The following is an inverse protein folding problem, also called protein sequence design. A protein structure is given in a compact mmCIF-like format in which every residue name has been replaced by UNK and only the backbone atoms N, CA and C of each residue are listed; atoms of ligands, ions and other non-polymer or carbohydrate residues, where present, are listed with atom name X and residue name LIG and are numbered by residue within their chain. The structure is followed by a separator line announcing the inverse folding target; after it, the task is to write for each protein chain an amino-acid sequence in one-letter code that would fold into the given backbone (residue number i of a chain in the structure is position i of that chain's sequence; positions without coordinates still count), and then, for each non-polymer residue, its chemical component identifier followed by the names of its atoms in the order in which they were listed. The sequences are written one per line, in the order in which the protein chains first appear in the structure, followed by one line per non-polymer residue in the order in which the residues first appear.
data_IF_242400200388
#
_entry.id   IF_242400200388
#
_cell.length_a   1.000
_cell.length_b   1.000
_cell.length_c   1.000
_cell.angle_alpha   90.00
_cell.angle_beta   90.00
_cell.angle_gamma   90.00
#
_symmetry.space_group_name_H-M   'P 1'
#
loop_
_entity.id
_entity.type
_entity.pdbx_description
1 polymer ?
#
# COMPACT_ATOMS: atom_id res chain seq x y z
N UNK A 1 -8.19 -14.73 -22.95
CA UNK A 1 -6.89 -14.65 -23.84
C UNK A 1 -6.12 -13.22 -23.05
N UNK A 2 -4.76 -13.57 -22.04
CA UNK A 2 -3.74 -12.65 -21.98
C UNK A 2 -3.80 -11.62 -22.97
N UNK A 3 -4.07 -10.55 -22.32
CA UNK A 3 -3.14 -9.35 -22.67
C UNK A 3 -2.07 -9.26 -23.16
N UNK A 4 -1.03 -9.28 -24.02
CA UNK A 4 0.22 -9.17 -23.87
C UNK A 4 1.26 -8.57 -22.96
N UNK A 5 0.63 -8.57 -21.83
CA UNK A 5 1.05 -7.91 -20.15
C UNK A 5 1.15 -8.85 -19.46
N UNK A 6 0.80 -9.81 -19.65
CA UNK A 6 0.56 -10.86 -18.78
C UNK A 6 -0.17 -10.87 -17.47
N UNK A 7 -1.48 -10.24 -17.50
CA UNK A 7 -2.64 -10.19 -16.65
C UNK A 7 -4.07 -9.95 -17.27
N UNK A 8 -5.31 -10.24 -16.84
CA UNK A 8 -6.51 -10.55 -17.60
C UNK A 8 -7.19 -9.82 -16.51
N UNK A 9 -8.67 -9.52 -16.66
CA UNK A 9 -9.37 -9.22 -15.85
C UNK A 9 -10.62 -10.95 -15.63
N UNK A 10 -10.79 -10.96 -14.88
CA UNK A 10 -11.61 -12.23 -14.91
C UNK A 10 -13.07 -11.96 -15.07
N UNK A 11 -13.58 -11.23 -13.79
CA UNK A 11 -14.67 -10.44 -13.53
C UNK A 11 -14.66 -8.68 -13.45
N UNK A 12 -15.56 -7.97 -12.78
CA UNK A 12 -15.75 -6.93 -11.90
C UNK A 12 -14.79 -6.55 -11.54
N UNK A 13 -14.96 -7.96 -10.26
CA UNK A 13 -13.90 -7.36 -9.15
C UNK A 13 -12.24 -8.38 -9.00
N UNK A 14 -12.19 -8.97 -10.08
CA UNK A 14 -10.85 -9.84 -10.16
C UNK A 14 -10.08 -9.66 -11.27
N UNK A 15 -8.78 -9.76 -10.87
CA UNK A 15 -7.51 -9.94 -12.04
C UNK A 15 -6.82 -11.36 -12.01
N UNK A 16 -6.41 -11.74 -13.07
CA UNK A 16 -5.50 -12.94 -12.71
C UNK A 16 -4.29 -12.54 -13.54
N UNK A 17 -3.06 -12.58 -12.30
CA UNK A 17 -1.75 -12.15 -12.75
C UNK A 17 -1.01 -13.76 -13.14
N UNK A 18 -0.72 -14.15 -14.21
CA UNK A 18 0.09 -15.30 -14.23
C UNK A 18 1.43 -14.85 -13.49
N UNK A 19 2.20 -15.82 -12.74
CA UNK A 19 3.46 -16.03 -12.11
C UNK A 19 3.90 -16.98 -12.74
N UNK A 20 5.60 -16.48 -12.85
CA UNK A 20 6.90 -17.32 -13.13
C UNK A 20 6.91 -18.39 -12.06
N UNK A 21 6.81 -20.11 -12.63
CA UNK A 21 7.08 -21.07 -11.93
C UNK A 21 8.34 -21.25 -10.86
N UNK A 22 9.19 -20.99 -12.08
CA UNK A 22 10.79 -21.19 -11.48
C UNK A 22 11.68 -20.11 -11.06
N UNK A 23 11.11 -19.00 -10.78
CA UNK A 23 11.51 -17.90 -10.13
C UNK A 23 10.82 -17.18 -8.63
N UNK A 24 11.22 -16.88 -8.34
CA UNK A 24 11.13 -15.69 -7.08
C UNK A 24 10.22 -14.71 -7.82
N UNK A 25 9.07 -14.62 -7.30
CA UNK A 25 8.00 -13.46 -7.66
C UNK A 25 8.13 -12.11 -7.07
N UNK A 26 8.38 -10.80 -7.52
CA UNK A 26 8.81 -9.76 -6.79
C UNK A 26 8.07 -8.72 -6.63
N UNK A 27 7.40 -8.08 -5.85
CA UNK A 27 6.67 -7.15 -5.70
C UNK A 27 7.10 -6.10 -4.91
N UNK A 28 7.01 -4.99 -5.26
CA UNK A 28 7.49 -3.75 -4.97
C UNK A 28 6.30 -2.67 -4.23
N UNK A 29 5.86 -2.72 -3.36
CA UNK A 29 5.09 -1.70 -2.39
C UNK A 29 6.10 0.04 -2.17
N UNK A 30 5.63 1.02 -2.93
CA UNK A 30 5.42 1.91 -2.61
C UNK A 30 4.26 3.16 -2.24
N UNK A 31 4.85 4.20 -1.43
CA UNK A 31 3.32 4.99 -0.99
C UNK A 31 4.13 6.26 -0.70
N UNK A 32 2.41 6.79 -0.48
CA UNK A 32 2.94 8.62 0.13
C UNK A 32 4.17 9.37 -1.10
N UNK A 33 3.57 8.74 -2.04
CA UNK A 33 4.46 9.79 -3.39
C UNK A 33 4.34 11.00 -3.11
N UNK A 34 3.33 11.94 -3.09
CA UNK A 34 2.70 12.80 -3.36
C UNK A 34 3.31 13.79 -3.83
N UNK A 35 2.77 13.47 -5.72
CA UNK A 35 3.38 14.45 -6.52
C UNK A 35 2.66 15.51 -7.14
N UNK A 36 3.25 16.46 -7.12
CA UNK A 36 2.18 17.99 -7.15
C UNK A 36 2.00 18.45 -8.71
N UNK A 37 3.10 18.22 -9.37
CA UNK A 37 2.70 18.35 -10.89
C UNK A 37 2.72 19.68 -11.09
N UNK A 38 2.68 20.80 -10.33
CA UNK A 38 2.21 22.26 -10.14
C UNK A 38 3.45 22.79 -10.21
N UNK A 39 3.11 24.25 -9.94
CA UNK A 39 4.07 25.41 -10.62
C UNK A 39 5.13 25.53 -9.49
N UNK A 40 4.26 25.01 -8.14
CA UNK A 40 5.46 25.05 -6.38
C UNK A 40 6.14 23.59 -6.50
N UNK A 41 5.80 22.87 -6.89
CA UNK A 41 6.36 21.24 -6.78
C UNK A 41 7.90 20.77 -7.44
N UNK A 42 7.82 20.83 -8.85
CA UNK A 42 8.52 21.03 -9.59
C UNK A 42 9.94 20.02 -9.08
N UNK A 43 10.80 20.85 -8.21
CA UNK A 43 12.19 20.08 -8.39
C UNK A 43 11.62 19.09 -6.78
N UNK A 44 10.45 18.92 -6.40
CA UNK A 44 10.44 18.09 -5.24
C UNK A 44 9.51 17.01 -5.89
N UNK A 45 9.22 17.26 -7.02
CA UNK A 45 8.16 16.11 -7.58
C UNK A 45 9.04 15.02 -8.51
N UNK A 46 10.38 15.86 -9.27
CA UNK A 46 11.70 15.26 -9.49
C UNK A 46 12.29 14.41 -8.72
N UNK A 47 12.29 14.92 -7.33
CA UNK A 47 13.19 14.44 -6.33
C UNK A 47 12.59 12.68 -6.11
N UNK A 48 10.99 12.89 -6.14
CA UNK A 48 9.95 11.54 -5.83
C UNK A 48 10.23 10.70 -6.90
N UNK A 49 10.03 11.08 -8.11
CA UNK A 49 9.99 10.14 -9.18
C UNK A 49 11.52 9.67 -9.99
N UNK A 50 12.54 10.34 -9.31
CA UNK A 50 14.07 10.07 -9.09
C UNK A 50 14.29 9.11 -8.14
N UNK A 51 13.47 8.69 -7.25
CA UNK A 51 13.49 8.01 -6.16
C UNK A 51 12.81 6.93 -6.52
N UNK A 52 11.96 6.79 -7.06
CA UNK A 52 10.98 5.59 -7.71
C UNK A 52 11.52 5.44 -8.64
N UNK A 53 12.02 5.68 -9.73
CA UNK A 53 13.27 5.10 -10.41
C UNK A 53 14.53 4.38 -10.08
N UNK A 54 14.88 4.79 -8.92
CA UNK A 54 16.17 4.05 -8.25
C UNK A 54 15.69 3.09 -7.73
N UNK A 55 14.64 2.76 -6.99
CA UNK A 55 14.26 1.73 -6.09
C UNK A 55 13.54 0.35 -7.56
N UNK A 56 13.24 1.01 -8.54
CA UNK A 56 11.90 -0.10 -9.35
C UNK A 56 13.80 -0.46 -9.97
N UNK A 57 14.52 0.28 -10.64
CA UNK A 57 16.14 -0.18 -11.29
C UNK A 57 16.42 -1.19 -10.02
N UNK A 58 16.68 -0.83 -8.64
CA UNK A 58 17.62 -1.53 -7.57
C UNK A 58 16.54 -2.77 -7.31
N UNK A 59 15.61 -2.94 -7.86
CA UNK A 59 14.71 -4.18 -7.13
C UNK A 59 14.24 -4.70 -8.47
N UNK A 60 14.64 -4.61 -9.41
CA UNK A 60 13.11 -4.87 -10.57
C UNK A 60 12.48 -5.97 -10.60
N UNK A 61 11.27 -5.29 -9.76
CA UNK A 61 10.09 -6.18 -9.79
C UNK A 61 9.35 -6.42 -10.46
N UNK A 62 8.52 -7.45 -10.05
CA UNK A 62 7.20 -8.11 -11.46
C UNK A 62 5.79 -7.50 -11.52
N UNK A 63 5.85 -6.77 -10.33
CA UNK A 63 4.48 -5.82 -10.08
C UNK A 63 4.73 -4.84 -8.91
N UNK A 64 4.22 -3.64 -9.47
CA UNK A 64 4.71 -2.53 -8.12
C UNK A 64 2.83 -2.02 -7.30
N UNK A 65 2.85 -2.27 -6.59
CA UNK A 65 1.95 -2.07 -5.49
C UNK A 65 1.72 -0.41 -4.67
N UNK A 66 1.18 0.96 -5.30
CA UNK A 66 0.95 1.86 -4.86
C UNK A 66 0.20 1.67 -3.54
N UNK A 67 0.37 2.01 -2.33
CA UNK A 67 -0.43 1.90 -1.46
C UNK A 67 -1.23 3.42 -0.87
N UNK A 68 -1.61 4.12 -1.78
CA UNK A 68 -1.88 5.87 -1.41
C UNK A 68 -1.32 7.21 -1.85
N UNK A 69 -1.66 7.82 -1.91
CA UNK A 69 -1.17 9.61 -1.60
C UNK A 69 -0.11 9.11 -2.96
N UNK A 70 -0.80 9.15 -4.19
CA UNK A 70 0.11 8.76 -5.20
C UNK A 70 0.35 10.73 -5.71
N UNK A 71 -0.79 11.64 -5.72
CA UNK A 71 -1.22 12.36 -5.74
C UNK A 71 -1.36 13.44 -4.54
N UNK A 72 -1.18 14.91 -5.35
CA UNK A 72 -0.73 16.19 -3.72
C UNK A 72 -1.62 17.27 -4.86
N UNK A 73 -3.11 17.29 -4.64
CA UNK A 73 -4.01 18.30 -5.39
C UNK A 73 -3.69 19.55 -4.30
N UNK A 74 -3.06 19.84 -3.64
CA UNK A 74 -2.96 21.16 -2.71
C UNK A 74 -2.30 22.17 -2.91
N UNK A 75 -3.35 23.25 -3.02
CA UNK A 75 -2.43 24.93 -3.82
C UNK A 75 -1.87 25.33 -3.29
N UNK A 76 -1.52 25.66 -1.34
CA UNK A 76 -0.32 25.87 -0.84
C UNK A 76 0.73 25.35 -1.08
N UNK A 77 0.77 23.98 -1.26
CA UNK A 77 1.84 23.23 -1.65
C UNK A 77 2.44 22.99 -3.26
N UNK A 78 1.75 22.21 -3.91
CA UNK A 78 1.71 21.67 -5.21
C UNK A 78 1.50 23.05 -6.28
N UNK A 79 0.70 24.35 -6.31
CA UNK A 79 0.28 25.10 -7.05
C UNK A 79 -0.48 24.37 -7.62
N UNK A 80 -1.27 23.77 -7.30
CA UNK A 80 -2.28 22.98 -7.94
C UNK A 80 -3.54 22.26 -7.58
N UNK A 81 -4.73 22.40 -7.78
CA UNK A 81 -6.25 21.50 -7.46
C UNK A 81 -6.33 20.47 -8.19
N UNK A 82 -5.91 20.43 -9.48
CA UNK A 82 -5.87 19.42 -10.91
C UNK A 82 -5.48 18.19 -10.29
N UNK A 83 -5.71 16.99 -9.88
CA UNK A 83 -5.39 15.63 -9.40
C UNK A 83 -6.01 14.84 -10.70
N UNK A 84 -6.72 15.25 -11.77
CA UNK A 84 -6.63 14.84 -12.96
C UNK A 84 -5.66 14.57 -14.09
N UNK A 85 -4.66 15.93 -13.98
CA UNK A 85 -3.47 15.90 -14.95
C UNK A 85 -2.35 15.70 -13.69
N UNK A 86 -2.37 15.80 -12.58
CA UNK A 86 -1.50 15.04 -11.55
C UNK A 86 -1.65 13.61 -12.03
N UNK A 87 -2.82 12.40 -12.09
CA UNK A 87 -2.61 10.99 -12.23
C UNK A 87 -2.67 10.96 -13.88
N UNK A 88 -2.71 11.84 -14.83
CA UNK A 88 -2.48 11.86 -15.99
C UNK A 88 -0.44 11.87 -16.38
N UNK A 89 -0.35 12.61 -15.62
CA UNK A 89 1.39 12.56 -15.63
C UNK A 89 1.98 11.27 -14.97
N UNK A 90 1.49 10.91 -14.11
CA UNK A 90 1.58 9.76 -13.06
C UNK A 90 1.88 8.70 -13.77
N UNK A 91 0.77 8.54 -14.52
CA UNK A 91 0.54 7.39 -15.66
C UNK A 91 1.67 7.25 -16.68
N UNK A 92 1.70 8.51 -17.22
CA UNK A 92 2.80 8.54 -18.17
C UNK A 92 3.99 8.12 -17.71
N UNK A 93 4.83 8.68 -16.33
CA UNK A 93 5.59 8.22 -15.86
C UNK A 93 5.75 6.99 -16.13
N UNK A 94 5.25 5.98 -14.79
CA UNK A 94 5.16 4.67 -14.67
C UNK A 94 5.19 3.82 -15.88
N UNK A 95 4.27 4.24 -16.60
CA UNK A 95 4.28 3.29 -17.88
C UNK A 95 5.52 3.32 -18.95
N UNK A 96 6.41 3.76 -18.74
CA UNK A 96 7.32 3.67 -19.15
C UNK A 96 8.41 2.59 -18.69
N UNK A 97 8.12 1.97 -17.77
CA UNK A 97 8.72 1.12 -17.07
C UNK A 97 8.32 -0.37 -17.36
N UNK A 98 6.66 -0.20 -18.19
CA UNK A 98 6.56 -1.49 -18.30
C UNK A 98 6.70 -2.47 -17.76
N UNK A 99 5.98 -2.28 -16.07
CA UNK A 99 6.00 -3.38 -15.30
C UNK A 99 4.27 -2.86 -15.12
N UNK A 100 3.49 -4.13 -14.80
CA UNK A 100 2.21 -4.22 -14.31
C UNK A 100 1.87 -3.55 -12.56
N UNK A 101 1.41 -2.18 -13.06
CA UNK A 101 1.02 -2.21 -11.57
C UNK A 101 -0.30 -1.58 -11.11
N UNK A 102 -0.42 -1.44 -9.65
CA UNK A 102 -2.17 -1.51 -9.39
C UNK A 102 -2.26 -0.31 -7.85
N UNK A 103 -2.69 0.44 -7.57
CA UNK A 103 -2.80 0.81 -6.49
C UNK A 103 -4.13 0.80 -5.44
N UNK A 104 -4.09 1.52 -4.41
CA UNK A 104 -5.38 1.95 -3.52
C UNK A 104 -4.84 3.67 -4.01
N UNK A 105 -6.51 3.97 -3.20
CA UNK A 105 -6.37 5.01 -3.34
C UNK A 105 -5.95 5.73 -1.61
N UNK A 106 -5.55 7.15 -1.31
CA UNK A 106 -5.05 7.71 -0.60
C UNK A 106 -6.04 8.54 0.30
N UNK A 107 -5.88 9.31 1.20
CA UNK A 107 -6.71 10.45 1.33
C UNK A 107 -6.72 11.67 1.02
N UNK A 108 -5.08 12.25 0.48
CA UNK A 108 -4.78 13.32 -0.27
C UNK A 108 -4.59 13.10 -1.55
N UNK A 109 -5.05 11.79 -2.28
CA UNK A 109 -5.39 11.71 -3.73
C UNK A 109 -6.45 12.66 -4.19
N UNK A 110 -7.62 12.48 -3.44
CA UNK A 110 -8.88 13.68 -3.83
C UNK A 110 -8.88 14.41 -2.35
N UNK A 111 -7.86 15.65 -2.32
CA UNK A 111 -8.39 16.40 -1.18
C UNK A 111 -9.35 17.43 -1.56
N UNK A 112 -10.01 18.08 -0.69
CA UNK A 112 -11.42 18.86 -0.90
C UNK A 112 -10.91 20.49 -1.34
N UNK A 113 -12.09 20.40 -3.08
CA UNK A 113 -11.51 20.96 -3.95
C UNK A 113 -10.78 20.68 -5.29
N UNK A 114 -10.44 19.44 -5.00
CA UNK A 114 -9.88 18.54 -6.16
C UNK A 114 -10.83 18.37 -6.91
N UNK A 115 -10.09 18.53 -8.68
CA UNK A 115 -11.25 18.47 -9.86
C UNK A 115 -11.62 17.37 -10.29
N UNK A 116 -11.42 16.74 -9.46
CA UNK A 116 -11.63 15.30 -10.21
C UNK A 116 -12.28 14.28 -8.39
N UNK A 117 -13.57 13.72 -8.07
CA UNK A 117 -13.60 12.77 -6.92
C UNK A 117 -12.98 10.97 -7.09
N UNK A 118 -12.97 10.70 -6.49
CA UNK A 118 -12.74 9.27 -7.10
C UNK A 118 -12.74 8.23 -7.64
N UNK A 119 -14.13 8.02 -7.97
CA UNK A 119 -14.49 7.79 -9.40
C UNK A 119 -14.41 7.96 -10.39
N UNK A 120 -14.14 9.43 -10.30
CA UNK A 120 -13.45 9.98 -12.04
C UNK A 120 -12.08 10.22 -12.33
N UNK A 121 -11.45 10.11 -10.93
CA UNK A 121 -9.71 9.91 -10.73
C UNK A 121 -9.67 7.99 -11.26
N UNK A 122 -10.36 7.22 -10.77
CA UNK A 122 -10.37 5.53 -11.10
C UNK A 122 -10.46 5.77 -12.48
N UNK A 123 -11.43 6.18 -13.38
CA UNK A 123 -11.55 6.09 -14.63
C UNK A 123 -9.99 6.69 -15.26
N UNK A 124 -9.34 7.75 -14.75
CA UNK A 124 -8.21 8.02 -15.32
C UNK A 124 -7.06 6.84 -14.91
N UNK A 125 -7.11 6.57 -13.95
CA UNK A 125 -6.32 5.14 -13.81
C UNK A 125 -5.83 4.01 -14.19
N UNK A 126 -7.70 3.28 -14.90
CA UNK A 126 -7.77 2.69 -15.39
C UNK A 126 -7.61 2.98 -17.05
N UNK A 127 -6.94 3.66 -17.40
CA UNK A 127 -6.11 4.19 -18.93
C UNK A 127 -4.68 3.82 -18.78
N UNK A 128 -4.02 3.67 -18.04
CA UNK A 128 -2.58 3.06 -17.70
C UNK A 128 -2.47 1.71 -17.99
N UNK A 129 -1.75 1.40 -19.21
CA UNK A 129 -1.46 0.20 -20.10
C UNK A 129 -1.07 -0.75 -19.63
N UNK A 130 -0.12 0.06 -18.47
CA UNK A 130 0.03 -1.38 -17.18
C UNK A 130 -0.92 -1.39 -15.88
N UNK A 131 -1.67 -0.88 -15.96
CA UNK A 131 -2.47 -0.80 -14.82
C UNK A 131 -3.57 -1.69 -14.41
N UNK A 132 -3.22 -2.06 -13.14
CA UNK A 132 -4.70 -3.12 -12.89
C UNK A 132 -5.38 -2.92 -12.10
N UNK A 133 -6.14 -2.21 -12.39
CA UNK A 133 -7.45 -1.19 -11.46
C UNK A 133 -8.55 -1.76 -11.23
N UNK A 134 -9.33 -1.68 -10.79
CA UNK A 134 -11.20 -1.87 -10.64
C UNK A 134 -11.47 -0.69 -9.53
N UNK A 135 -12.95 -0.02 -9.91
CA UNK A 135 -13.15 0.59 -8.95
C UNK A 135 -14.19 -0.05 -8.01
N UNK A 136 -14.29 -1.67 -8.13
CA UNK A 136 -14.86 -2.35 -7.13
C UNK A 136 -16.56 -2.29 -7.80
N UNK A 137 -17.43 -3.13 -6.74
CA UNK A 137 -18.52 -3.23 -6.91
C UNK A 137 -19.33 -1.67 -6.12
N UNK A 138 -20.18 -1.28 -7.00
CA UNK A 138 -21.19 -0.09 -6.23
C UNK A 138 -21.67 -0.22 -5.13
N UNK A 139 -22.17 -1.70 -4.68
CA UNK A 139 -22.58 -1.36 -3.59
C UNK A 139 -21.95 -2.15 -2.32
N UNK A 140 -20.71 -2.08 -2.22
CA UNK A 140 -19.98 -1.88 -1.69
C UNK A 140 -18.90 -0.73 -1.31
N UNK A 141 -19.05 -0.15 -0.19
CA UNK A 141 -18.25 1.56 -0.15
C UNK A 141 -17.05 1.46 -0.15
N UNK A 142 -16.82 2.96 -0.83
CA UNK A 142 -15.27 3.18 -0.91
C UNK A 142 -15.00 2.39 -2.64
N UNK A 143 -13.89 3.64 -3.39
CA UNK A 143 -13.58 2.60 -5.11
C UNK A 143 -12.55 2.52 -4.76
N UNK A 144 -12.12 0.69 -4.74
CA UNK A 144 -10.80 0.21 -5.72
C UNK A 144 -10.86 -1.20 -4.84
N UNK A 145 -12.30 -1.52 -4.52
CA UNK A 145 -12.13 -2.74 -3.79
C UNK A 145 -11.93 -4.12 -4.45
N UNK A 146 -11.13 -4.44 -5.10
CA UNK A 146 -11.40 -5.69 -6.04
C UNK A 146 -9.51 -6.82 -5.35
N UNK A 147 -9.24 -7.86 -6.43
CA UNK A 147 -8.54 -8.92 -5.88
C UNK A 147 -7.60 -8.86 -7.30
N UNK A 148 -6.40 -9.15 -6.90
CA UNK A 148 -5.28 -9.82 -8.14
C UNK A 148 -5.03 -11.09 -7.68
N UNK A 149 -5.12 -12.50 -8.57
CA UNK A 149 -4.80 -13.43 -8.27
C UNK A 149 -3.62 -13.83 -8.88
N UNK A 150 -2.68 -13.97 -8.28
CA UNK A 150 -1.48 -14.67 -8.60
C UNK A 150 -1.70 -16.16 -8.66
N UNK A 151 -1.53 -16.22 -9.98
CA UNK A 151 -1.98 -18.13 -10.96
C UNK A 151 -0.75 -18.50 -11.41
N UNK A 152 -1.07 -19.68 -11.04
CA UNK A 152 0.24 -20.42 -12.49
C UNK A 152 -0.67 -20.51 -13.78
N UNK A 153 0.11 -21.42 -14.42
CA UNK A 153 -0.26 -21.86 -15.83
C UNK A 153 -1.49 -21.70 -15.93
N UNK A 154 -2.02 -23.05 -15.08
CA UNK A 154 -3.27 -23.65 -15.34
C UNK A 154 -4.36 -22.77 -14.34
N UNK A 155 -4.51 -21.34 -14.39
CA UNK A 155 -5.03 -20.46 -13.47
C UNK A 155 -5.26 -20.93 -12.00
N UNK A 156 -4.70 -21.84 -11.76
CA UNK A 156 -4.60 -22.14 -10.33
C UNK A 156 -4.49 -21.13 -9.21
N UNK A 157 -5.37 -20.55 -7.88
CA UNK A 157 -4.78 -19.34 -7.62
C UNK A 157 -3.83 -19.66 -6.85
N UNK A 158 -2.41 -19.43 -6.60
CA UNK A 158 -1.56 -19.81 -5.56
C UNK A 158 -1.33 -18.41 -4.44
N UNK A 159 -1.95 -16.93 -4.59
CA UNK A 159 -2.32 -16.28 -3.63
C UNK A 159 -2.75 -15.15 -3.81
N UNK A 160 -3.46 -14.89 -3.56
CA UNK A 160 -4.87 -13.72 -3.72
C UNK A 160 -3.77 -12.23 -3.12
N UNK A 161 -3.86 -10.85 -3.78
CA UNK A 161 -3.47 -9.38 -3.05
C UNK A 161 -4.87 -9.13 -3.27
N UNK A 162 -5.27 -8.37 -2.07
CA UNK A 162 -6.47 -7.95 -1.78
C UNK A 162 -6.23 -6.35 -1.77
N UNK A 163 -6.68 -6.11 -2.85
CA UNK A 163 -6.57 -4.38 -2.77
C UNK A 163 -8.11 -3.88 -2.34
N UNK A 164 -8.02 -2.79 -0.82
CA UNK A 164 -9.11 -2.10 -0.05
C UNK A 164 -8.92 -0.87 -0.43
N UNK A 165 -10.27 0.20 -0.43
CA UNK A 165 -10.34 1.40 -0.11
C UNK A 165 -9.89 1.38 1.39
N UNK A 166 -9.23 2.07 2.22
CA UNK A 166 -9.62 2.55 2.83
C UNK A 166 -10.24 3.49 3.53
N UNK A 167 -10.77 4.61 2.43
CA UNK A 167 -11.64 5.77 2.74
C UNK A 167 -10.76 6.80 2.88
N UNK A 168 -11.40 8.11 3.39
CA UNK A 168 -10.63 8.78 3.70
C UNK A 168 -10.92 9.16 4.76
N UNK A 169 -11.86 10.70 4.99
CA UNK A 169 -12.35 10.96 6.40
C UNK A 169 -13.41 10.62 6.75
N UNK A 170 -14.08 10.05 8.28
CA UNK A 170 -15.39 9.86 8.61
C UNK A 170 -16.00 11.13 8.51
N UNK A 171 -17.92 10.32 7.78
CA UNK A 171 -18.45 11.73 7.51
C UNK A 171 -18.39 12.57 6.30
N UNK A 172 -17.32 12.77 5.57
CA UNK A 172 -16.74 13.20 4.57
C UNK A 172 -15.99 14.07 4.80
N UNK A 173 -15.77 14.60 6.22
CA UNK A 173 -14.92 15.95 6.81
C UNK A 173 -14.06 15.92 7.43
N UNK A 174 -13.17 16.32 6.96
CA UNK A 174 -11.85 16.66 7.38
C UNK A 174 -11.32 16.60 8.89
N UNK A 175 -12.56 17.54 9.55
CA UNK A 175 -12.22 17.50 11.21
C UNK A 175 -12.78 15.98 12.00
N UNK A 176 -13.40 15.27 11.24
CA UNK A 176 -14.36 14.00 11.81
C UNK A 176 -13.10 12.94 11.84
N UNK A 177 -11.94 12.98 11.59
CA UNK A 177 -10.34 12.08 11.82
C UNK A 177 -10.64 11.32 10.57
N UNK A 178 -10.10 10.39 10.46
CA UNK A 178 -9.42 9.08 9.31
C UNK A 178 -10.73 8.02 9.24
N UNK A 179 -11.11 7.68 8.58
CA UNK A 179 -12.38 6.49 8.33
C UNK A 179 -11.69 5.08 8.44
N UNK A 180 -12.37 4.11 7.92
CA UNK A 180 -11.48 2.99 8.38
C UNK A 180 -12.26 1.82 6.92
N UNK A 181 -11.81 0.82 6.67
CA UNK A 181 -12.61 -0.33 6.28
C UNK A 181 -13.60 -0.40 6.65
N UNK A 182 -14.93 -0.57 6.16
CA UNK A 182 -16.17 -1.06 6.58
C UNK A 182 -16.28 -1.98 6.95
N UNK A 183 -17.73 -2.21 7.38
CA UNK A 183 -18.14 -3.30 7.11
C UNK A 183 -18.39 -4.39 6.31
N UNK A 184 -19.38 -3.63 5.29
CA UNK A 184 -19.17 -4.22 4.06
C UNK A 184 -18.75 -4.88 2.95
N UNK A 185 -17.42 -3.72 3.02
CA UNK A 185 -15.72 -3.94 2.59
C UNK A 185 -15.07 -5.21 3.39
N UNK A 186 -15.54 -5.43 4.87
CA UNK A 186 -15.02 -6.53 5.41
C UNK A 186 -15.54 -8.43 5.06
N UNK A 187 -16.64 -8.50 5.05
CA UNK A 187 -17.61 -9.19 4.72
C UNK A 187 -17.24 -10.01 3.40
N UNK A 188 -17.55 -8.49 2.30
CA UNK A 188 -16.97 -9.13 0.73
C UNK A 188 -15.42 -9.44 0.79
N UNK A 189 -14.67 -9.00 1.35
CA UNK A 189 -13.20 -9.84 1.35
C UNK A 189 -13.41 -10.58 1.85
N UNK A 190 -13.71 -11.28 3.20
CA UNK A 190 -13.99 -12.43 3.94
C UNK A 190 -14.84 -13.71 3.24
N UNK A 191 -15.93 -13.44 2.42
CA UNK A 191 -16.65 -13.94 1.87
C UNK A 191 -16.12 -14.78 0.38
N UNK A 192 -15.35 -14.13 -0.20
CA UNK A 192 -14.25 -14.25 -1.39
C UNK A 192 -13.42 -14.91 -0.83
N UNK A 193 -12.51 -14.54 -0.16
CA UNK A 193 -11.41 -15.43 0.67
C UNK A 193 -12.01 -16.84 1.10
N UNK A 194 -12.77 -16.76 1.70
CA UNK A 194 -13.72 -18.44 2.36
C UNK A 194 -13.76 -19.60 1.05
N UNK A 195 -14.34 -18.67 -0.26
CA UNK A 195 -14.94 -19.20 -1.56
C UNK A 195 -13.45 -19.96 -1.61
N UNK A 196 -12.06 -19.47 -1.69
CA UNK A 196 -10.76 -19.77 -2.16
C UNK A 196 -10.22 -20.47 -1.68
N UNK A 197 -10.59 -20.68 -0.22
CA UNK A 197 -10.12 -21.31 1.16
C UNK A 197 -10.96 -22.86 0.68
N UNK A 198 -12.49 -23.01 0.30
CA UNK A 198 -13.00 -24.46 -0.23
C UNK A 198 -12.01 -25.29 -0.97
N UNK A 199 -11.49 -24.84 -2.07
CA UNK A 199 -10.47 -24.94 -3.33
C UNK A 199 -9.34 -25.12 -2.30
N UNK A 200 -8.61 -23.61 -2.04
CA UNK A 200 -7.11 -24.55 -1.74
C UNK A 200 -7.08 -24.17 0.21
N UNK A 201 -7.29 -25.18 0.90
CA UNK A 201 -7.15 -24.66 2.06
C UNK A 201 -5.92 -23.98 2.76
N UNK A 202 -4.98 -24.49 2.04
CA UNK A 202 -3.48 -23.68 2.39
C UNK A 202 -3.34 -22.46 2.09
N UNK A 203 -3.95 -22.03 0.95
CA UNK A 203 -3.93 -20.50 0.56
C UNK A 203 -3.71 -19.77 1.59
N UNK A 204 -3.36 -18.47 1.32
CA UNK A 204 -2.59 -17.31 1.86
C UNK A 204 -2.69 -15.94 1.09
N UNK A 205 -3.02 -15.14 1.48
CA UNK A 205 -3.26 -13.91 1.50
C UNK A 205 -2.67 -12.80 1.70
N UNK A 206 -2.62 -11.18 0.33
CA UNK A 206 -1.88 -10.66 1.37
C UNK A 206 -2.93 -9.10 1.20
N UNK A 207 -3.05 -8.18 2.20
CA UNK A 207 -3.87 -7.09 2.14
C UNK A 207 -3.61 -5.93 1.39
N UNK A 208 -3.86 -4.71 0.71
CA UNK A 208 -3.30 -3.72 0.59
C UNK A 208 -4.21 -2.50 1.06
N UNK A 209 -3.70 -1.72 1.64
CA UNK A 209 -4.62 -0.27 2.22
C UNK A 209 -3.68 0.73 1.88
N UNK A 210 -4.43 2.32 2.29
CA UNK A 210 -3.52 2.88 2.78
C UNK A 210 -3.40 3.24 4.04
N UNK A 211 -4.83 3.77 4.88
CA UNK A 211 -4.30 4.08 6.53
C UNK A 211 -4.68 2.46 7.00
N UNK A 212 -3.80 2.68 8.39
CA UNK A 212 -3.77 1.90 8.95
C UNK A 212 -4.44 1.49 9.91
N UNK A 213 -4.81 -0.18 10.64
CA UNK A 213 -5.58 -0.22 10.93
C UNK A 213 -5.30 -0.48 12.72
N UNK A 214 -6.35 -0.17 13.50
CA UNK A 214 -6.03 -0.22 14.91
C UNK A 214 -5.24 -0.61 15.28
N UNK A 215 -5.04 -2.11 14.80
CA UNK A 215 -4.29 -3.30 15.79
C UNK A 215 -2.60 -2.94 15.41
N UNK A 216 -1.87 -1.89 14.41
CA UNK A 216 -0.91 -1.25 14.33
C UNK A 216 -0.27 -0.86 15.38
N UNK A 217 -1.42 0.36 15.87
CA UNK A 217 -0.67 0.18 17.31
C UNK A 217 -1.31 -0.08 18.61
N UNK A 218 -2.17 -1.35 18.70
CA UNK A 218 -2.15 -1.95 20.09
C UNK A 218 -1.02 -2.65 19.87
N UNK A 219 -0.65 -3.40 18.44
CA UNK A 219 0.00 -4.21 18.43
C UNK A 219 1.47 -3.75 18.91
N UNK A 220 1.99 -2.32 18.84
CA UNK A 220 3.30 -1.92 19.23
C UNK A 220 3.15 -1.33 20.46
N UNK A 221 2.09 -1.02 21.00
CA UNK A 221 1.96 -0.82 22.85
C UNK A 221 2.27 -2.16 23.33
N UNK A 222 1.79 -3.41 22.91
CA UNK A 222 1.76 -4.19 24.02
C UNK A 222 3.40 -5.12 23.31
N UNK A 223 3.64 -4.42 22.17
CA UNK A 223 5.34 -5.09 22.07
C UNK A 223 6.23 -4.45 23.09
N UNK A 224 5.95 -2.61 23.06
CA UNK A 224 6.79 -2.20 24.32
C UNK A 224 6.78 -2.73 25.89
N UNK A 225 5.51 -3.11 26.08
CA UNK A 225 4.78 -3.84 27.26
C UNK A 225 5.90 -5.38 27.70
N UNK A 226 6.74 -5.80 26.13
CA UNK A 226 6.96 -7.15 26.43
C UNK A 226 6.22 -8.37 26.28
N UNK A 227 4.81 -8.40 25.44
CA UNK A 227 3.89 -9.01 25.08
C UNK A 227 4.75 -9.81 24.16
N UNK A 228 5.30 -11.61 24.60
CA UNK A 228 6.00 -11.96 23.80
C UNK A 228 4.90 -13.19 22.66
N UNK A 229 3.84 -12.30 22.31
CA UNK A 229 2.67 -12.91 21.55
C UNK A 229 2.62 -12.02 20.18
N UNK A 230 3.38 -10.71 20.83
CA UNK A 230 3.96 -9.91 19.14
C UNK A 230 5.41 -9.88 19.21
N UNK A 231 5.35 -10.37 17.42
CA UNK A 231 6.86 -10.37 17.02
C UNK A 231 7.18 -9.30 15.99
N UNK A 232 8.36 -8.94 16.98
CA UNK A 232 9.35 -7.41 16.03
C UNK A 232 9.73 -8.22 14.94
N UNK A 233 9.39 -7.50 14.07
CA UNK A 233 10.07 -8.20 12.18
C UNK A 233 11.10 -6.67 11.84
N UNK A 234 11.13 -5.35 11.40
CA UNK A 234 11.76 -4.79 11.46
C UNK A 234 11.45 -3.29 11.61
N UNK A 235 12.03 -2.24 10.89
CA UNK A 235 11.48 -0.58 10.99
C UNK A 235 10.85 -0.29 12.51
N UNK A 236 10.72 0.74 12.28
CA UNK A 236 10.21 1.95 13.48
C UNK A 236 9.25 2.59 13.23
N UNK A 237 8.63 3.13 14.07
CA UNK A 237 7.58 4.06 14.70
C UNK A 237 8.38 5.26 14.81
N UNK A 238 8.78 6.30 14.48
CA UNK A 238 9.14 7.79 14.23
C UNK A 238 8.76 9.09 13.97
N UNK A 239 7.32 8.78 13.86
CA UNK A 239 6.93 9.99 14.02
C UNK A 239 6.68 10.87 14.95
N UNK A 240 6.09 11.83 15.18
CA UNK A 240 6.37 12.86 16.27
C UNK A 240 5.64 12.25 17.42
N UNK A 241 5.85 12.31 18.53
CA UNK A 241 5.05 11.48 19.69
C UNK A 241 4.62 10.36 19.92
N UNK A 242 5.31 9.30 18.52
CA UNK A 242 4.75 8.04 18.46
C UNK A 242 3.57 8.04 17.87
N UNK A 243 3.23 9.21 16.85
CA UNK A 243 1.86 8.89 17.22
C UNK A 243 1.26 7.52 15.73
N UNK A 244 0.30 7.57 15.73
CA UNK A 244 -0.78 6.52 13.87
C UNK A 244 -1.79 7.31 13.91
N UNK A 245 -1.84 7.63 12.47
CA UNK A 245 -2.87 7.63 11.77
C UNK A 245 -4.03 6.71 11.43
N UNK A 246 -4.56 6.38 12.72
CA UNK A 246 -5.23 5.40 12.52
C UNK A 246 -6.46 6.36 12.70
N UNK A 247 -7.93 5.55 12.41
CA UNK A 247 -9.23 6.33 12.22
C UNK A 247 -9.65 6.04 13.86
N UNK A 248 -10.49 6.80 14.27
CA UNK A 248 -10.98 6.56 15.48
C UNK A 248 -12.44 5.97 15.95
N UNK A 249 -12.86 5.17 14.21
CA UNK A 249 -13.62 4.47 14.40
C UNK A 249 -13.38 3.02 14.29
N UNK A 250 -14.18 2.16 15.21
CA UNK A 250 -13.44 0.73 15.26
C UNK A 250 -14.13 -0.34 14.39
N UNK A 251 -13.06 -0.19 13.24
CA UNK A 251 -13.45 -1.57 12.48
C UNK A 251 -13.55 -2.67 12.68
N UNK A 252 -13.44 -3.60 12.12
CA UNK A 252 -13.74 -5.33 12.80
C UNK A 252 -12.56 -6.03 11.41
N UNK A 253 -12.32 -5.34 10.50
CA UNK A 253 -11.18 -6.09 9.09
C UNK A 253 -10.41 -7.19 10.06
N UNK A 254 -9.20 -6.48 10.96
CA UNK A 254 -8.39 -7.17 11.38
C UNK A 254 -8.68 -8.35 12.16
N UNK A 255 -9.96 -8.28 13.35
CA UNK A 255 -10.32 -9.55 13.77
C UNK A 255 -10.49 -10.25 13.07
N UNK A 256 -11.75 -9.93 11.90
CA UNK A 256 -12.42 -10.39 10.51
C UNK A 256 -11.11 -11.38 10.21
N UNK A 257 -10.29 -11.26 9.74
CA UNK A 257 -9.28 -11.71 9.12
C UNK A 257 -8.50 -12.51 10.23
N UNK A 258 -8.40 -12.37 11.27
CA UNK A 258 -7.78 -13.50 12.11
C UNK A 258 -8.48 -14.64 12.18
N UNK A 259 -10.14 -14.24 11.97
CA UNK A 259 -10.77 -15.08 12.22
C UNK A 259 -11.12 -16.33 10.96
N UNK A 260 -10.98 -15.10 9.83
CA UNK A 260 -10.47 -16.39 8.87
C UNK A 260 -9.30 -16.84 8.24
N UNK A 261 -8.18 -16.82 9.03
CA UNK A 261 -7.23 -17.13 8.82
C UNK A 261 -6.56 -17.20 7.81
N UNK A 262 -6.68 -16.50 6.15
CA UNK A 262 -6.32 -16.51 5.83
C UNK A 262 -5.11 -15.75 5.06
N UNK A 263 -5.95 -14.32 5.26
CA UNK A 263 -4.87 -13.21 5.38
C UNK A 263 -3.37 -13.05 6.57
N UNK A 264 -2.49 -13.15 5.75
CA UNK A 264 -1.32 -13.53 6.87
C UNK A 264 -0.25 -12.10 6.25
N UNK A 265 -0.71 -11.03 5.55
CA UNK A 265 0.02 -9.68 5.36
C UNK A 265 -0.78 -8.95 5.33
N UNK A 266 -0.43 -7.32 6.00
CA UNK A 266 -0.93 -6.34 5.65
C UNK A 266 -0.14 -5.26 5.70
N UNK A 267 -0.64 -4.58 4.86
CA UNK A 267 0.75 -3.16 4.12
C UNK A 267 -0.07 -1.98 3.86
N UNK A 268 0.32 -0.86 4.33
CA UNK A 268 0.29 0.16 4.57
C UNK A 268 0.97 1.47 4.08
N UNK A 269 0.56 2.56 4.29
CA UNK A 269 1.33 4.01 3.97
C UNK A 269 0.69 4.17 5.34
N UNK A 270 0.35 5.93 5.02
CA UNK A 270 -0.18 6.75 5.63
C UNK A 270 0.76 8.04 6.11
N UNK A 271 1.30 6.94 7.37
CA UNK A 271 2.63 7.41 8.60
C UNK A 271 3.93 7.77 7.93
N UNK A 272 4.27 8.71 7.61
CA UNK A 272 5.20 8.79 6.12
C UNK A 272 6.68 8.78 7.16
N UNK A 273 6.96 8.71 8.47
CA UNK A 273 8.22 8.66 9.12
C UNK A 273 8.02 6.71 9.98
N UNK A 274 7.19 6.49 9.90
CA UNK A 274 6.59 4.72 10.16
C UNK A 274 7.24 3.85 8.91
N UNK A 275 7.75 2.64 10.13
CA UNK A 275 8.38 1.98 9.12
C UNK A 275 8.41 0.34 9.45
N UNK A 276 7.49 0.63 10.79
CA UNK A 276 7.48 -0.80 11.52
C UNK A 276 6.41 -1.68 10.53
N UNK A 277 7.64 -2.59 10.58
CA UNK A 277 6.53 -4.23 10.48
C UNK A 277 6.92 -5.65 12.08
N UNK A 278 5.73 -5.76 12.16
CA UNK A 278 5.64 -6.85 13.36
C UNK A 278 4.66 -7.85 13.08
N UNK A 279 4.30 -9.04 13.97
CA UNK A 279 3.60 -9.85 13.63
C UNK A 279 2.47 -9.97 15.01
N UNK A 280 1.21 -9.74 14.58
CA UNK A 280 0.55 -9.94 15.97
C UNK A 280 -0.87 -10.88 15.31
N UNK A 281 -1.03 -11.82 16.30
CA UNK A 281 -2.39 -12.85 16.08
C UNK A 281 -1.96 -13.40 14.96
N UNK A 282 -0.78 -13.93 14.31
CA UNK A 282 -1.13 -14.92 13.08
C UNK A 282 -0.33 -13.97 11.96
N UNK A 283 -0.83 -12.63 11.75
CA UNK A 283 -1.19 -11.32 10.64
C UNK A 283 0.27 -10.38 10.81
N UNK A 284 1.43 -10.74 9.91
CA UNK A 284 2.33 -9.32 9.58
C UNK A 284 1.59 -8.27 9.07
N UNK A 285 1.78 -7.38 10.04
CA UNK A 285 1.30 -5.96 9.37
C UNK A 285 2.89 -4.92 9.09
N UNK A 286 2.86 -4.17 8.67
CA UNK A 286 3.53 -3.85 7.47
C UNK A 286 3.84 -2.31 7.02
N UNK A 287 4.41 -0.71 8.00
CA UNK A 287 4.37 0.53 7.16
C UNK A 287 5.11 0.21 5.81
N UNK A 288 4.37 0.81 4.98
CA UNK A 288 5.34 0.78 3.50
C UNK A 288 6.10 1.74 3.99
N UNK A 289 7.60 1.88 3.25
CA UNK A 289 8.40 3.83 3.69
C UNK A 289 8.10 4.65 2.39
N UNK A 290 7.61 5.45 2.75
CA UNK A 290 7.62 6.78 1.98
C UNK A 290 8.15 7.14 1.06
N UNK A 291 8.08 7.40 -0.10
CA UNK A 291 8.55 8.48 -0.84
C UNK A 291 8.76 9.67 -1.04
N UNK A 292 7.82 10.29 -0.12
CA UNK A 292 6.90 11.91 0.14
C UNK A 292 8.65 13.10 -0.05
N UNK A 293 8.25 13.84 -0.82
CA UNK A 293 9.29 15.23 -0.75
C UNK A 293 8.46 16.32 -0.67
N UNK A 294 6.96 16.60 -0.56
CA UNK A 294 6.33 17.45 -0.87
C UNK A 294 5.17 17.44 0.42
N UNK A 295 4.54 16.57 0.34
CA UNK A 295 3.47 16.75 1.66
C UNK A 295 3.71 16.69 2.81
N UNK A 296 4.71 15.81 3.27
CA UNK A 296 5.18 16.46 5.09
C UNK A 296 6.74 16.61 4.99
N UNK A 297 6.71 18.14 5.78
CA UNK A 297 7.66 18.39 5.96
C UNK A 297 9.12 17.79 6.77
N UNK A 298 8.48 17.32 8.33
CA UNK A 298 9.47 16.22 8.92
C UNK A 298 10.36 15.32 7.84
N UNK A 299 9.93 14.68 6.56
CA UNK A 299 10.67 13.75 6.46
C UNK A 299 11.76 14.46 5.27
N UNK A 300 11.52 15.44 4.80
CA UNK A 300 12.52 16.37 4.48
C UNK A 300 14.21 16.20 4.77
N UNK A 301 14.28 15.67 5.91
CA UNK A 301 15.14 16.20 7.27
C UNK A 301 15.62 14.80 7.23
N UNK A 302 15.11 13.52 6.99
CA UNK A 302 14.77 12.04 7.06
C UNK A 302 15.13 11.34 6.04
N UNK A 303 16.46 11.88 5.27
CA UNK A 303 15.82 10.77 3.86
C UNK A 303 16.10 9.50 4.26
N UNK A 304 16.72 8.68 5.87
CA UNK A 304 16.87 7.51 6.12
C UNK A 304 15.44 6.54 5.70
N UNK A 305 14.53 7.61 5.91
CA UNK A 305 13.33 6.87 6.01
C UNK A 305 12.33 6.69 4.33
N UNK A 306 12.71 7.08 3.65
CA UNK A 306 12.42 7.20 2.40
C UNK A 306 13.20 5.70 1.54
N UNK A 307 12.48 5.66 1.01
CA UNK A 307 12.33 3.75 0.12
C UNK A 307 11.59 3.11 -0.38
N UNK A 308 11.33 2.19 -0.76
CA UNK A 308 10.53 1.01 -0.69
C UNK A 308 10.32 -0.14 -0.09
N UNK A 309 9.34 -1.18 -0.04
CA UNK A 309 8.97 -2.28 1.25
C UNK A 309 8.86 -3.65 -0.36
N UNK A 310 10.06 -3.92 -0.63
CA UNK A 310 10.24 -5.68 -1.81
C UNK A 310 9.53 -6.82 -0.53
N UNK A 311 8.37 -7.13 -1.45
CA UNK A 311 8.49 -8.08 -1.02
C UNK A 311 8.41 -9.26 -2.02
N UNK A 312 9.30 -10.65 -1.38
CA UNK A 312 9.27 -11.55 -2.80
C UNK A 312 8.62 -12.85 -2.09
N UNK A 313 7.58 -13.32 -2.90
CA UNK A 313 7.21 -14.72 -2.86
C UNK A 313 7.59 -15.82 -3.70
N UNK A 314 8.52 -16.48 -2.53
CA UNK A 314 9.32 -17.80 -3.08
C UNK A 314 8.37 -18.34 -3.74
N UNK A 315 9.23 -19.47 -4.56
CA UNK A 315 8.84 -20.73 -5.33
C UNK A 315 7.88 -21.70 -4.27
N UNK A 316 8.61 -21.80 -3.29
CA UNK A 316 7.93 -22.59 -2.32
C UNK A 316 6.60 -22.18 -1.83
N UNK A 317 6.00 -20.83 -1.98
CA UNK A 317 5.55 -20.04 -1.06
C UNK A 317 5.59 -19.25 0.13
N UNK A 318 6.55 -19.61 0.66
CA UNK A 318 7.02 -18.57 1.56
C UNK A 318 7.34 -16.76 1.08
N UNK A 319 7.42 -15.92 1.90
CA UNK A 319 6.96 -14.34 1.83
C UNK A 319 8.32 -14.02 2.82
N UNK A 320 8.96 -13.50 2.05
CA UNK A 320 10.17 -12.33 2.64
C UNK A 320 10.05 -11.03 2.41
N UNK A 321 10.10 -9.92 2.96
CA UNK A 321 9.97 -8.55 2.86
C UNK A 321 11.00 -7.66 3.74
N UNK A 322 11.18 -7.06 3.08
CA UNK A 322 12.51 -6.34 3.46
C UNK A 322 12.83 -4.76 2.77
N UNK A 323 12.71 -3.50 3.87
CA UNK A 323 12.71 -2.54 3.34
C UNK A 323 13.81 -2.25 2.04
N UNK A 324 13.75 -1.18 1.65
CA UNK A 324 14.76 -0.56 0.32
C UNK A 324 15.16 0.58 0.33
N UNK A 325 15.26 0.99 1.70
CA UNK A 325 16.12 2.64 1.66
C UNK A 325 16.88 3.05 0.60
N UNK A 326 16.19 4.46 0.54
CA UNK A 326 17.02 5.57 -0.90
C UNK A 326 18.55 5.47 -0.21
N UNK A 327 18.67 5.65 0.89
CA UNK A 327 20.31 5.46 1.53
C UNK A 327 20.49 4.23 2.08
N UNK A 328 21.77 4.12 2.16
CA UNK A 328 22.21 3.08 2.93
C UNK A 328 22.18 2.42 4.05
N UNK A 329 22.11 3.92 4.60
CA UNK A 329 21.76 3.75 6.44
C UNK A 329 20.70 3.76 7.07
N UNK A 330 19.90 3.09 7.24
CA UNK A 330 18.46 2.42 8.09
C UNK A 330 19.27 3.04 9.64
N UNK A 331 18.75 3.79 10.54
CA UNK A 331 18.56 4.23 11.65
C UNK A 331 17.71 3.34 12.35
N UNK A 332 18.27 2.20 13.33
CA UNK A 332 17.56 1.21 14.23
C UNK A 332 16.99 1.82 15.31
N UNK A 333 17.20 3.10 15.38
CA UNK A 333 17.00 3.59 16.57
C UNK A 333 15.43 3.33 16.66
N UNK A 334 14.94 2.32 17.81
CA UNK A 334 14.28 2.35 19.07
C UNK A 334 14.52 3.21 20.08
N UNK A 335 14.11 4.40 20.11
CA UNK A 335 14.23 5.49 20.93
C UNK A 335 13.75 4.54 22.40
N UNK A 336 15.11 3.91 22.96
CA UNK A 336 14.64 3.40 24.77
C UNK A 336 16.32 2.62 24.89
N UNK A 337 16.73 2.02 23.79
CA UNK A 337 18.39 1.57 24.08
C UNK A 337 19.36 2.00 23.10
N UNK A 338 20.53 2.88 23.47
CA UNK A 338 21.88 3.43 22.79
C UNK A 338 22.97 1.94 22.59
N UNK A 339 22.45 1.85 21.77
CA UNK A 339 23.71 0.82 21.62
C UNK A 339 23.75 0.36 19.71
N UNK A 340 25.19 1.52 19.54
CA UNK A 340 25.53 1.46 18.26
C UNK A 340 26.15 0.02 17.74
N UNK A 341 25.34 -0.21 16.82
CA UNK A 341 25.65 -1.57 16.46
C UNK A 341 26.08 -1.03 14.91
N UNK A 342 27.15 -0.75 14.13
CA UNK A 342 27.54 -0.93 12.86
C UNK A 342 27.98 -2.22 12.47
N UNK A 343 27.15 -2.33 11.03
CA UNK A 343 27.43 -3.41 10.27
C UNK A 343 27.89 -3.19 9.01
#
# INVERSE_FOLDING_TARGET
MFCGDGFRQKDEETFLLEIPENRDYKILQLTDLHLGFGIFSHKKDKMALDAVTKIINRTSPDLIVFTGDIIFPFLPKAGTMNNKKQAERFIRFIDRFKIPYTLVFGNHDCEMGAKCGREQLADIFTKGKYCIFSKGRKDIFGVGNFFINLTDKQENVLMPLVMLDSNMYGDGWFFSGFDCIHEDQTEWCMSRLSKLKKINPDIKAMAFFHMPVREFKEAYEKMKLGDKRVVYEHGSIAEKDEYFGISYKKGDFFKKAVENGIIKWMFCGHDHLNTLSLTYKGIRLTYGMSIDCLGYNGISKSYIQRGGTLITRKIDGRVDIKMIPLTRTVSTRVRGESKNQQY
#
